data_IF_319511309986
#
_entry.id   IF_319511309986
#
_cell.length_a   1.000
_cell.length_b   1.000
_cell.length_c   1.000
_cell.angle_alpha   90.00
_cell.angle_beta   90.00
_cell.angle_gamma   90.00
#
_symmetry.space_group_name_H-M   'P 1'
#
loop_
_entity.id
_entity.type
_entity.pdbx_description
1 polymer ?
#
# COMPACT_ATOMS: atom_id res chain seq x y z
N UNK A 1 -17.40 10.68 -11.58
CA UNK A 1 -17.46 10.23 -12.83
C UNK A 1 -18.61 10.52 -13.87
N UNK A 2 -19.60 11.29 -13.70
CA UNK A 2 -20.32 11.51 -14.56
C UNK A 2 -20.42 12.64 -15.35
N UNK A 3 -19.03 13.68 -15.23
CA UNK A 3 -18.90 14.93 -15.56
C UNK A 3 -18.36 14.33 -16.70
N UNK A 4 -19.00 15.63 -18.20
CA UNK A 4 -18.91 15.42 -19.25
C UNK A 4 -17.73 15.29 -20.47
N UNK A 5 -16.77 15.30 -18.97
CA UNK A 5 -15.33 15.52 -19.30
C UNK A 5 -14.94 14.46 -19.69
N UNK A 6 -15.53 13.00 -19.11
CA UNK A 6 -14.56 11.68 -19.57
C UNK A 6 -14.91 11.39 -20.38
N UNK A 7 -15.78 12.36 -21.82
CA UNK A 7 -16.23 11.44 -23.11
C UNK A 7 -15.61 12.43 -24.29
N UNK A 8 -14.21 13.53 -23.80
CA UNK A 8 -13.49 14.18 -24.75
C UNK A 8 -12.25 13.54 -24.63
N UNK A 9 -11.76 12.77 -24.36
CA UNK A 9 -10.36 11.64 -24.50
C UNK A 9 -10.96 10.48 -25.07
N UNK A 10 -9.75 10.25 -25.77
CA UNK A 10 -9.91 8.54 -25.90
C UNK A 10 -9.93 7.23 -25.51
N UNK A 11 -9.16 7.94 -23.64
CA UNK A 11 -9.17 7.00 -23.12
C UNK A 11 -8.70 7.98 -21.59
N UNK A 12 -9.28 7.46 -20.44
CA UNK A 12 -9.68 7.73 -19.01
C UNK A 12 -8.98 7.22 -18.30
N UNK A 13 -8.10 7.97 -17.09
CA UNK A 13 -7.11 7.50 -15.85
C UNK A 13 -7.87 8.22 -14.36
N UNK A 14 -7.75 7.70 -13.64
CA UNK A 14 -7.90 8.04 -12.37
C UNK A 14 -6.73 7.95 -11.14
N UNK A 15 -6.59 8.86 -10.59
CA UNK A 15 -5.95 8.46 -9.39
C UNK A 15 -6.42 7.92 -7.85
N UNK A 16 -6.32 6.72 -7.53
CA UNK A 16 -6.81 5.61 -6.55
C UNK A 16 -6.13 5.63 -5.60
N UNK A 17 -6.77 5.98 -4.38
CA UNK A 17 -6.05 5.81 -3.25
C UNK A 17 -7.12 5.31 -2.07
N UNK A 18 -8.08 4.58 -2.25
CA UNK A 18 -8.65 4.29 -1.31
C UNK A 18 -8.08 3.26 -0.59
N UNK A 19 -8.04 2.90 0.83
CA UNK A 19 -6.50 2.25 1.81
C UNK A 19 -5.90 3.33 2.03
N UNK A 20 -5.44 4.56 1.29
CA UNK A 20 -4.26 5.08 2.11
C UNK A 20 -5.38 6.30 2.65
N UNK A 21 -5.96 7.82 1.33
CA UNK A 21 -6.45 8.95 2.04
C UNK A 21 -7.59 8.64 2.50
N UNK A 22 -8.48 7.26 2.49
CA UNK A 22 -9.46 7.41 2.91
C UNK A 22 -9.95 5.98 2.36
N UNK A 23 -11.41 5.88 2.83
CA UNK A 23 -12.18 4.32 2.06
C UNK A 23 -11.32 3.04 2.89
N UNK A 24 -11.22 1.87 1.84
CA UNK A 24 -11.04 0.77 2.23
C UNK A 24 -10.52 0.20 0.85
N UNK A 25 -9.39 -0.38 1.37
CA UNK A 25 -8.57 -0.71 -0.39
C UNK A 25 -9.53 -1.27 -1.02
N UNK A 26 -10.15 -2.78 -0.63
CA UNK A 26 -11.05 -3.41 -1.21
C UNK A 26 -12.30 -2.72 -2.15
N UNK A 27 -12.57 -1.42 -1.89
CA UNK A 27 -13.54 -0.55 -2.52
C UNK A 27 -12.65 -0.09 -4.39
N UNK A 28 -11.31 -0.14 -4.48
CA UNK A 28 -10.81 0.12 -5.74
C UNK A 28 -11.12 -0.78 -6.75
N UNK A 29 -11.21 -2.24 -6.62
CA UNK A 29 -11.87 -2.69 -7.95
C UNK A 29 -13.02 -2.41 -8.26
N UNK A 30 -14.19 -2.67 -7.09
CA UNK A 30 -15.91 -2.41 -7.51
C UNK A 30 -15.91 -1.07 -8.06
N UNK A 31 -15.20 -0.29 -7.43
CA UNK A 31 -15.50 1.31 -7.80
C UNK A 31 -14.91 0.87 -9.37
N UNK A 32 -14.12 0.40 -9.77
CA UNK A 32 -13.88 0.45 -11.58
C UNK A 32 -14.59 -0.36 -12.56
N UNK A 33 -15.28 -1.40 -11.80
CA UNK A 33 -16.24 -2.41 -12.42
C UNK A 33 -17.83 -1.71 -12.17
N UNK A 34 -18.04 -0.61 -11.65
CA UNK A 34 -18.96 0.11 -11.75
C UNK A 34 -18.77 0.79 -12.87
N UNK A 35 -17.69 1.62 -13.15
CA UNK A 35 -17.48 2.79 -14.10
C UNK A 35 -17.06 1.65 -15.35
N UNK A 36 -17.12 0.72 -15.77
CA UNK A 36 -16.59 0.01 -16.95
C UNK A 36 -17.96 -0.49 -17.48
N UNK A 37 -19.33 -0.64 -16.13
CA UNK A 37 -20.01 -1.14 -16.45
C UNK A 37 -21.25 -0.23 -16.93
N UNK A 38 -20.76 1.32 -16.52
CA UNK A 38 -21.34 2.50 -16.86
C UNK A 38 -20.87 2.87 -17.71
N UNK A 39 -20.22 2.93 -18.52
CA UNK A 39 -19.43 3.37 -19.62
C UNK A 39 -18.76 2.50 -20.09
N UNK A 40 -19.24 1.29 -20.80
CA UNK A 40 -18.42 0.33 -21.83
C UNK A 40 -17.46 0.74 -22.90
N UNK A 41 -17.80 2.08 -23.47
CA UNK A 41 -17.11 2.51 -24.22
C UNK A 41 -15.86 3.56 -24.28
N UNK A 42 -15.47 3.26 -22.56
CA UNK A 42 -14.36 4.49 -22.44
C UNK A 42 -13.36 3.56 -21.72
N UNK A 43 -12.51 3.61 -22.58
CA UNK A 43 -11.16 2.69 -21.78
C UNK A 43 -10.95 3.79 -20.77
N UNK A 44 -10.99 2.66 -19.96
CA UNK A 44 -10.67 3.31 -18.18
C UNK A 44 -8.64 2.73 -18.01
N UNK A 45 -7.91 3.14 -17.09
CA UNK A 45 -7.21 3.05 -16.66
C UNK A 45 -6.97 3.50 -15.29
N UNK A 46 -5.91 3.40 -13.86
CA UNK A 46 -5.56 4.40 -13.17
C UNK A 46 -3.95 4.58 -13.44
N UNK A 47 -4.49 6.33 -13.33
CA UNK A 47 -3.00 6.94 -13.24
C UNK A 47 -1.78 7.09 -12.13
N UNK A 48 -2.81 6.65 -10.95
CA UNK A 48 -1.91 6.31 -9.38
C UNK A 48 -2.49 5.65 -8.66
N UNK A 49 -1.89 5.37 -7.80
CA UNK A 49 -2.10 4.50 -6.63
C UNK A 49 -0.86 4.04 -5.89
N UNK A 50 -0.83 3.72 -4.31
CA UNK A 50 0.53 3.97 -3.39
C UNK A 50 -0.11 4.03 -2.19
N UNK A 51 0.28 3.53 -1.31
CA UNK A 51 1.05 4.22 0.13
C UNK A 51 2.40 3.92 0.46
N UNK A 52 2.31 5.04 1.64
CA UNK A 52 3.62 5.50 2.34
C UNK A 52 4.32 4.37 3.14
N UNK A 53 5.54 4.32 3.19
CA UNK A 53 6.02 2.97 3.97
C UNK A 53 7.70 4.16 4.13
N UNK A 54 7.93 3.96 5.29
CA UNK A 54 8.95 4.56 6.06
C UNK A 54 10.17 3.32 6.44
N UNK A 55 11.23 3.24 5.76
CA UNK A 55 11.20 1.21 5.52
C UNK A 55 12.25 0.88 7.38
N UNK A 56 11.94 2.09 8.00
CA UNK A 56 12.30 1.82 9.54
C UNK A 56 11.43 1.35 10.90
N UNK A 57 10.21 1.85 10.30
CA UNK A 57 8.66 1.81 10.70
C UNK A 57 7.85 0.27 10.02
N UNK A 58 8.08 -0.67 10.98
CA UNK A 58 7.23 -1.76 11.00
C UNK A 58 6.94 -2.66 11.91
N UNK A 59 5.63 -2.94 11.62
CA UNK A 59 4.66 -3.85 12.53
C UNK A 59 3.55 -4.69 11.86
N UNK A 60 2.59 -5.30 12.55
CA UNK A 60 1.32 -5.87 12.03
C UNK A 60 0.45 -4.60 11.70
N UNK A 61 0.40 -5.05 9.94
CA UNK A 61 -0.07 -3.40 9.20
C UNK A 61 -1.47 -2.66 9.39
N UNK A 62 -1.51 -1.83 10.00
CA UNK A 62 -3.24 -0.62 10.13
C UNK A 62 -2.65 0.25 9.16
N UNK A 63 -4.04 0.83 8.52
CA UNK A 63 -4.31 1.84 7.16
C UNK A 63 -3.28 3.22 7.75
N UNK A 64 -2.78 3.74 7.19
CA UNK A 64 -2.26 4.84 7.52
C UNK A 64 -0.18 4.81 8.80
N UNK A 65 -0.11 3.33 8.86
CA UNK A 65 0.72 3.59 9.75
C UNK A 65 2.71 4.11 9.62
N UNK A 66 2.18 4.35 7.76
CA UNK A 66 3.66 4.25 7.46
C UNK A 66 4.57 3.00 7.40
N UNK A 67 4.29 1.92 7.57
CA UNK A 67 4.80 0.34 7.91
C UNK A 67 5.04 -0.38 6.34
N UNK A 68 6.36 -0.62 6.20
CA UNK A 68 6.60 -1.27 4.92
C UNK A 68 5.18 -2.82 5.11
N UNK A 69 4.79 -3.44 5.90
CA UNK A 69 4.11 -4.58 5.61
C UNK A 69 2.55 -3.70 5.83
N UNK A 70 2.33 -2.52 5.61
CA UNK A 70 0.76 -2.48 5.48
C UNK A 70 1.49 -1.51 3.74
N UNK A 71 2.88 -1.13 3.29
CA UNK A 71 2.31 -1.12 2.20
C UNK A 71 2.75 -2.40 1.14
N UNK A 72 3.61 -3.28 1.71
CA UNK A 72 2.94 -4.64 0.86
C UNK A 72 1.59 -4.91 0.93
N UNK A 73 0.99 -5.16 1.48
CA UNK A 73 -0.17 -5.48 2.00
C UNK A 73 -1.49 -4.86 1.29
N UNK A 74 -1.22 -3.32 1.20
CA UNK A 74 -1.91 -2.35 0.19
C UNK A 74 -1.81 -2.92 -1.18
N UNK A 75 -0.56 -3.11 -1.51
CA UNK A 75 0.21 -3.15 -3.11
C UNK A 75 -0.64 -5.12 -3.63
N UNK A 76 -0.55 -5.74 -2.35
CA UNK A 76 -1.18 -6.92 -2.76
C UNK A 76 -1.87 -7.10 -2.87
N UNK A 77 -3.18 -6.46 -2.26
CA UNK A 77 -4.85 -6.48 -2.74
C UNK A 77 -5.21 -5.55 -4.19
N UNK A 78 -4.06 -4.49 -4.53
CA UNK A 78 -4.40 -3.96 -5.09
C UNK A 78 -3.77 -4.58 -6.62
N UNK A 79 -2.99 -5.71 -6.06
CA UNK A 79 -2.45 -6.09 -7.84
C UNK A 79 -3.61 -7.25 -7.99
N UNK A 80 -4.08 -7.98 -6.61
CA UNK A 80 -4.95 -9.00 -6.97
C UNK A 80 -6.29 -8.13 -8.06
N UNK A 81 -6.72 -7.04 -7.64
CA UNK A 81 -7.69 -6.02 -7.86
C UNK A 81 -7.50 -5.69 -9.18
N UNK A 82 -6.67 -4.98 -9.72
CA UNK A 82 -6.54 -4.55 -10.66
C UNK A 82 -5.80 -5.36 -11.82
N UNK A 83 -4.67 -6.81 -11.71
CA UNK A 83 -4.50 -7.66 -12.38
C UNK A 83 -5.26 -8.72 -13.13
N UNK A 84 -6.47 -8.73 -12.75
CA UNK A 84 -7.67 -9.76 -13.00
C UNK A 84 -8.76 -9.06 -13.88
N UNK A 85 -8.15 -7.40 -13.88
CA UNK A 85 -9.34 -6.77 -14.91
C UNK A 85 -8.95 -6.64 -16.19
N UNK A 86 -9.34 -7.01 -17.20
CA UNK A 86 -8.58 -6.92 -18.48
C UNK A 86 -9.33 -6.32 -19.42
N UNK A 87 -10.06 -5.26 -18.54
CA UNK A 87 -10.73 -3.86 -19.59
C UNK A 87 -9.56 -2.82 -18.88
N UNK A 88 -8.93 -2.85 -18.02
CA UNK A 88 -7.86 -1.61 -17.52
C UNK A 88 -7.03 -2.11 -18.57
N UNK A 89 -6.64 -0.53 -19.41
CA UNK A 89 -6.08 -0.33 -20.47
C UNK A 89 -4.96 -0.08 -19.61
N UNK A 90 -3.89 0.70 -19.04
CA UNK A 90 -3.30 0.85 -18.33
C UNK A 90 -3.17 0.63 -16.20
N UNK A 91 -2.14 0.33 -15.81
CA UNK A 91 -2.30 0.65 -13.91
C UNK A 91 -1.12 1.49 -14.18
N UNK A 92 -0.62 2.40 -13.07
CA UNK A 92 0.58 3.09 -12.71
C UNK A 92 0.59 3.35 -10.95
N UNK A 93 2.15 2.37 -11.18
CA UNK A 93 2.25 3.24 -9.14
C UNK A 93 2.37 4.00 -9.00
N UNK A 94 2.54 4.86 -7.89
CA UNK A 94 2.76 5.70 -7.45
C UNK A 94 3.68 5.82 -6.40
N UNK A 95 4.93 5.27 -6.30
CA UNK A 95 5.47 5.34 -7.62
C UNK A 95 6.42 4.62 -7.27
N UNK A 96 7.77 4.53 -8.19
CA UNK A 96 8.84 3.65 -8.48
C UNK A 96 9.88 3.68 -7.12
N UNK A 97 9.77 5.29 -7.15
CA UNK A 97 10.99 5.80 -6.08
C UNK A 97 10.91 6.44 -4.93
N UNK A 98 11.02 6.47 -3.47
CA UNK A 98 10.73 7.89 -2.86
C UNK A 98 11.46 8.73 -3.39
N UNK A 99 11.08 10.23 -3.20
CA UNK A 99 11.46 11.51 -3.57
C UNK A 99 11.37 12.35 -3.08
N UNK A 100 12.50 13.42 -3.30
CA UNK A 100 11.64 15.21 -2.51
C UNK A 100 10.68 15.55 -3.06
N UNK A 101 9.88 16.45 -2.09
CA UNK A 101 8.58 17.27 -2.59
C UNK A 101 8.32 18.45 -1.53
N UNK A 102 9.57 19.36 -1.81
CA UNK A 102 9.78 20.65 -0.35
C UNK A 102 8.16 21.09 0.15
N UNK A 103 6.94 21.26 -0.20
CA UNK A 103 6.11 21.41 0.10
C UNK A 103 4.89 20.16 1.16
N UNK A 104 5.44 19.31 1.26
CA UNK A 104 4.80 17.94 1.40
C UNK A 104 5.08 18.01 2.72
N UNK A 105 4.19 17.85 3.56
CA UNK A 105 3.87 17.55 5.10
C UNK A 105 2.58 17.05 5.67
N UNK A 106 2.36 16.05 4.98
CA UNK A 106 1.09 14.97 4.78
C UNK A 106 1.45 13.97 6.27
N UNK A 107 2.41 14.09 7.03
CA UNK A 107 3.30 12.24 7.68
C UNK A 107 4.06 12.23 7.62
N UNK A 108 5.27 11.54 8.22
CA UNK A 108 6.53 10.52 7.68
C UNK A 108 7.36 11.91 7.74
N UNK A 109 8.32 12.25 6.97
CA UNK A 109 9.43 12.97 6.60
C UNK A 109 8.96 13.91 6.17
N UNK A 110 8.82 15.39 6.73
CA UNK A 110 8.77 16.48 6.06
C UNK A 110 9.56 16.75 5.01
N UNK A 111 8.64 17.31 3.54
CA UNK A 111 9.65 17.32 2.48
C UNK A 111 9.90 16.13 0.94
N UNK A 112 9.28 15.23 2.14
CA UNK A 112 9.51 14.04 1.42
C UNK A 112 8.39 12.92 0.93
N UNK A 113 8.23 12.33 0.02
CA UNK A 113 7.62 11.07 -0.59
C UNK A 113 8.07 9.85 -0.30
N UNK A 114 7.36 8.82 0.38
CA UNK A 114 7.80 7.59 0.47
C UNK A 114 6.69 6.82 -0.40
N UNK A 115 6.09 7.01 -1.30
CA UNK A 115 5.35 6.14 -2.19
C UNK A 115 6.11 5.00 -2.57
N UNK A 116 7.25 5.38 -2.66
CA UNK A 116 8.40 4.61 -3.15
C UNK A 116 8.77 3.22 -3.49
N UNK A 117 8.41 2.28 -4.46
CA UNK A 117 8.98 0.47 -4.14
C UNK A 117 10.24 0.50 -3.84
N UNK A 118 10.68 1.50 -4.11
CA UNK A 118 12.54 1.68 -3.91
C UNK A 118 13.14 2.96 -3.15
N UNK A 119 13.63 2.98 -1.83
CA UNK A 119 14.18 4.16 -1.45
C UNK A 119 15.04 5.18 -2.43
N UNK A 120 14.99 6.55 -1.46
CA UNK A 120 15.16 7.45 -2.13
C UNK A 120 16.49 7.09 -2.68
N UNK A 121 17.27 6.93 -1.70
CA UNK A 121 19.11 6.57 -2.18
C UNK A 121 19.60 4.83 -2.96
N UNK A 122 17.99 4.70 -3.54
CA UNK A 122 17.97 3.51 -4.22
C UNK A 122 18.79 2.38 -4.19
N UNK A 123 19.28 2.20 -2.62
CA UNK A 123 19.75 1.21 -2.37
C UNK A 123 18.79 -0.10 -1.69
N UNK A 124 17.50 0.54 -1.23
CA UNK A 124 16.44 -0.79 -1.01
C UNK A 124 15.20 -0.94 -1.23
N UNK A 125 14.75 -2.36 -1.78
CA UNK A 125 13.93 -2.22 -2.90
C UNK A 125 12.91 -2.69 -1.61
N UNK A 126 11.66 -2.39 -1.51
CA UNK A 126 10.45 -2.72 -0.45
C UNK A 126 9.99 -3.34 -0.73
N UNK A 127 9.11 -4.34 0.40
CA UNK A 127 8.30 -5.54 0.07
C UNK A 127 7.41 -5.30 -0.91
N UNK A 128 6.86 -4.16 -1.12
CA UNK A 128 5.73 -4.25 -2.49
C UNK A 128 6.39 -4.42 -3.34
N UNK A 129 8.28 -3.87 -3.96
CA UNK A 129 8.60 -3.86 -5.42
C UNK A 129 8.67 -5.39 -5.58
N UNK A 130 8.89 -6.37 -4.61
CA UNK A 130 8.78 -7.91 -4.71
C UNK A 130 7.34 -8.62 -5.06
N UNK A 131 6.64 -7.83 -4.34
CA UNK A 131 4.73 -8.21 -4.81
C UNK A 131 4.88 -7.95 -6.20
N UNK A 132 5.23 -6.64 -7.14
CA UNK A 132 5.43 -6.89 -8.34
C UNK A 132 6.05 -7.97 -9.13
N UNK A 133 7.30 -8.07 -8.75
CA UNK A 133 8.30 -9.12 -9.19
C UNK A 133 7.69 -10.42 -9.26
N UNK A 134 6.91 -10.60 -8.17
CA UNK A 134 5.82 -11.93 -8.28
C UNK A 134 5.05 -11.95 -9.32
N UNK A 135 4.11 -11.28 -10.04
CA UNK A 135 3.17 -11.15 -11.20
C UNK A 135 3.92 -10.79 -12.44
N UNK A 136 5.38 -9.78 -12.19
CA UNK A 136 5.43 -9.53 -13.78
C UNK A 136 6.73 -9.89 -14.14
N UNK A 137 7.27 -10.76 -13.60
CA UNK A 137 8.82 -11.34 -13.96
C UNK A 137 8.66 -12.65 -14.14
N UNK A 138 9.42 -12.82 -15.42
CA UNK A 138 10.03 -14.50 -15.60
C UNK A 138 11.48 -14.71 -14.96
N UNK A 139 11.84 -13.88 -14.25
CA UNK A 139 13.16 -14.26 -13.91
C UNK A 139 13.01 -14.81 -12.62
N UNK A 140 13.09 -16.46 -12.08
CA UNK A 140 12.83 -17.31 -10.70
C UNK A 140 13.78 -16.52 -9.53
N UNK A 141 12.41 -16.24 -8.48
CA UNK A 141 12.95 -15.88 -6.99
C UNK A 141 11.98 -16.34 -6.77
N UNK A 142 12.54 -16.29 -4.94
CA UNK A 142 11.90 -16.37 -3.97
C UNK A 142 12.09 -14.84 -2.59
N UNK A 143 11.54 -14.51 -2.13
CA UNK A 143 11.77 -13.23 -1.26
C UNK A 143 10.77 -13.31 -0.13
N UNK A 144 11.11 -13.33 1.20
CA UNK A 144 10.96 -13.04 2.48
C UNK A 144 10.90 -11.74 2.85
N UNK A 145 9.15 -11.24 3.45
CA UNK A 145 9.20 -9.86 3.80
C UNK A 145 9.77 -10.07 5.22
N UNK A 146 9.32 -8.13 5.44
CA UNK A 146 9.68 -7.73 7.07
C UNK A 146 11.07 -8.06 7.45
N UNK A 147 12.15 -8.38 6.42
CA UNK A 147 13.34 -8.20 6.72
C UNK A 147 13.79 -7.60 8.18
N UNK A 148 12.94 -6.27 7.86
CA UNK A 148 13.82 -4.82 9.09
C UNK A 148 12.88 -5.33 10.11
N UNK A 149 11.35 -6.30 10.25
CA UNK A 149 11.11 -6.88 11.42
C UNK A 149 11.19 -7.50 11.87
N UNK A 150 12.01 -6.97 12.67
CA UNK A 150 13.73 -8.26 13.31
C UNK A 150 12.68 -8.70 14.51
N UNK A 151 12.82 -7.49 15.76
CA UNK A 151 12.48 -7.67 17.05
C UNK A 151 10.84 -7.88 17.14
N UNK A 152 10.37 -8.69 17.33
CA UNK A 152 8.86 -9.27 17.49
C UNK A 152 8.25 -9.80 18.86
N UNK A 153 7.63 -8.92 19.68
CA UNK A 153 6.78 -9.19 21.01
C UNK A 153 5.76 -10.39 20.61
N UNK A 154 4.73 -10.44 19.98
CA UNK A 154 3.82 -11.41 19.81
C UNK A 154 4.49 -13.28 19.53
N UNK A 155 3.28 -13.78 20.79
CA UNK A 155 3.50 -15.08 20.56
C UNK A 155 4.12 -16.35 19.25
N UNK A 156 3.25 -15.66 18.04
CA UNK A 156 2.97 -16.18 16.47
C UNK A 156 3.33 -15.03 16.07
N UNK A 157 3.98 -15.27 15.05
CA UNK A 157 4.13 -13.92 13.80
C UNK A 157 3.87 -14.65 12.26
N UNK A 158 3.37 -13.75 11.55
CA UNK A 158 3.08 -13.78 9.99
C UNK A 158 4.33 -13.73 9.59
N UNK A 159 5.18 -14.54 8.48
CA UNK A 159 5.88 -14.25 7.84
C UNK A 159 5.42 -14.53 6.18
N UNK A 160 5.37 -13.27 5.19
CA UNK A 160 5.13 -13.65 4.38
C UNK A 160 6.07 -13.65 3.19
N UNK A 161 6.18 -14.20 2.28
CA UNK A 161 6.76 -15.02 1.47
C UNK A 161 6.16 -14.49 -0.38
N UNK A 162 7.32 -14.07 -1.12
CA UNK A 162 6.63 -13.61 -2.51
C UNK A 162 7.28 -14.53 -3.17
N UNK A 163 6.66 -15.11 -4.17
CA UNK A 163 7.73 -15.57 -5.66
C UNK A 163 6.64 -15.96 -7.06
N UNK A 164 7.19 -16.22 -7.60
CA UNK A 164 7.02 -16.37 -9.07
C UNK A 164 6.71 -17.78 -9.41
N UNK A 165 7.34 -19.17 -8.29
CA UNK A 165 6.83 -20.76 -8.04
C UNK A 165 5.58 -20.25 -7.46
N UNK A 166 4.87 -21.44 -8.30
CA UNK A 166 3.33 -21.48 -7.54
C UNK A 166 3.81 -22.42 -6.04
N UNK A 167 5.01 -23.20 -5.70
CA UNK A 167 5.13 -23.36 -4.54
C UNK A 167 6.50 -23.13 -3.54
N UNK A 168 5.98 -22.77 -2.37
CA UNK A 168 7.39 -22.41 -1.58
C UNK A 168 7.35 -23.17 0.00
N UNK A 169 8.54 -23.48 0.08
CA UNK A 169 8.75 -24.21 1.42
C UNK A 169 9.06 -23.68 2.50
N UNK A 170 8.50 -23.16 3.44
CA UNK A 170 9.21 -22.39 4.84
C UNK A 170 9.94 -23.38 5.98
N UNK A 171 11.17 -23.00 5.99
CA UNK A 171 12.46 -23.53 6.99
C UNK A 171 12.56 -22.88 8.26
N UNK A 172 12.32 -23.35 9.57
CA UNK A 172 12.74 -23.00 10.63
C UNK A 172 14.03 -22.93 11.09
N UNK A 173 14.95 -22.58 11.35
CA UNK A 173 16.28 -22.88 11.96
C UNK A 173 16.87 -23.68 11.18
N UNK A 174 16.51 -24.37 9.64
CA UNK A 174 17.29 -25.02 9.06
C UNK A 174 16.06 -26.67 8.89
N UNK A 175 15.16 -26.29 9.77
CA UNK A 175 14.12 -28.11 9.66
C UNK A 175 12.52 -27.25 9.03
N UNK A 176 12.37 -28.21 7.93
CA UNK A 176 11.39 -27.70 7.58
C UNK A 176 10.03 -28.08 8.30
N UNK A 177 9.73 -26.26 8.25
CA UNK A 177 8.49 -25.97 8.81
C UNK A 177 6.67 -26.42 7.97
N UNK A 178 6.73 -25.57 6.85
CA UNK A 178 5.75 -25.87 6.14
C UNK A 178 5.46 -25.78 4.77
N UNK A 179 4.85 -26.09 3.92
CA UNK A 179 5.14 -26.21 2.21
C UNK A 179 3.78 -25.44 2.15
N UNK A 180 3.55 -24.39 1.46
CA UNK A 180 2.36 -23.86 0.54
C UNK A 180 1.91 -23.54 -1.13
N UNK A 181 0.82 -23.99 -1.59
CA UNK A 181 0.98 -23.65 -2.98
C UNK A 181 0.11 -21.92 -2.94
N UNK A 182 0.56 -21.42 -4.35
CA UNK A 182 -0.67 -20.44 -4.48
C UNK A 182 -0.76 -19.83 -5.68
N UNK A 183 -1.76 -19.48 -6.15
CA UNK A 183 -2.01 -19.08 -7.58
C UNK A 183 -1.77 -17.57 -7.57
N UNK A 184 -1.75 -17.07 -6.45
CA UNK A 184 -1.54 -15.74 -6.22
C UNK A 184 -0.51 -15.07 -5.90
N UNK A 185 0.97 -16.20 -6.14
CA UNK A 185 2.70 -15.67 -5.62
C UNK A 185 2.74 -14.76 -4.57
N UNK A 186 1.84 -15.12 -3.38
CA UNK A 186 1.77 -14.95 -2.06
C UNK A 186 1.58 -16.24 -1.04
N UNK A 187 2.29 -16.19 0.24
CA UNK A 187 2.45 -17.01 0.41
C UNK A 187 2.73 -16.87 2.08
N UNK A 188 1.54 -17.08 2.80
CA UNK A 188 1.66 -16.30 4.30
C UNK A 188 1.50 -17.42 5.28
N UNK A 189 2.56 -17.78 6.14
CA UNK A 189 2.98 -18.67 6.91
C UNK A 189 2.76 -17.91 8.61
N UNK A 190 1.80 -18.75 9.47
CA UNK A 190 2.06 -17.86 10.79
C UNK A 190 3.01 -19.37 11.49
N UNK A 191 3.90 -18.49 12.24
CA UNK A 191 5.54 -19.37 13.12
C UNK A 191 5.17 -19.14 14.30
N UNK A 192 5.80 -19.71 15.11
CA UNK A 192 6.06 -19.68 16.28
C UNK A 192 6.80 -18.79 16.42
N UNK A 193 6.85 -17.18 17.40
CA UNK A 193 8.00 -16.90 17.95
C UNK A 193 8.95 -16.62 18.72
N UNK A 194 10.16 -17.50 18.65
CA UNK A 194 10.97 -18.16 20.22
C UNK A 194 12.25 -18.30 20.38
N UNK A 195 12.59 -17.02 20.92
CA UNK A 195 14.26 -16.94 20.64
C UNK A 195 14.43 -16.04 19.47
N UNK A 196 15.72 -16.66 19.22
CA UNK A 196 16.39 -16.44 17.79
C UNK A 196 16.03 -17.52 16.42
N UNK A 197 15.38 -16.81 15.70
CA UNK A 197 15.08 -18.13 14.39
C UNK A 197 15.14 -17.31 13.18
N UNK A 198 15.86 -18.03 12.50
CA UNK A 198 16.19 -17.85 11.21
C UNK A 198 15.27 -18.92 10.22
N UNK A 199 14.46 -17.77 9.36
CA UNK A 199 13.44 -17.86 8.71
C UNK A 199 14.29 -18.04 7.42
N UNK A 200 13.79 -19.46 6.19
CA UNK A 200 14.03 -19.61 5.22
C UNK A 200 13.20 -19.90 4.23
N UNK A 201 13.02 -19.12 3.07
CA UNK A 201 12.19 -20.18 2.25
C UNK A 201 12.75 -20.32 1.09
N UNK A 202 12.02 -21.92 0.18
CA UNK A 202 13.07 -22.13 -0.73
C UNK A 202 11.95 -22.30 -1.67
N UNK A 203 12.01 -21.78 -3.11
CA UNK A 203 11.01 -22.28 -4.16
C UNK A 203 12.16 -22.64 -5.82
N UNK A 204 11.56 -23.85 -6.20
CA UNK A 204 12.45 -24.55 -7.27
C UNK A 204 13.97 -24.51 -6.63
N UNK A 205 15.14 -23.91 -7.29
CA UNK A 205 16.20 -24.07 -6.82
C UNK A 205 16.65 -22.20 -6.11
N UNK A 206 15.63 -21.56 -5.63
CA UNK A 206 16.05 -20.23 -5.35
C UNK A 206 15.74 -20.42 -3.98
N UNK A 207 16.54 -19.56 -3.27
CA UNK A 207 16.45 -19.37 -1.46
C UNK A 207 16.68 -17.65 -0.71
N UNK A 208 15.89 -17.41 -0.12
CA UNK A 208 16.01 -16.40 0.28
C UNK A 208 15.93 -16.80 2.24
N UNK A 209 16.70 -15.33 2.45
CA UNK A 209 16.49 -15.95 4.35
C UNK A 209 15.87 -14.45 4.80
N UNK A 210 15.83 -14.74 6.05
CA UNK A 210 14.95 -13.62 7.16
C UNK A 210 15.68 -13.99 7.94
N UNK A 211 15.44 -13.04 9.69
CA UNK A 211 15.77 -13.34 11.11
C UNK A 211 15.01 -12.78 11.70
N UNK A 212 14.29 -13.34 12.79
CA UNK A 212 13.28 -13.03 13.55
C UNK A 212 13.70 -12.96 15.39
N UNK A 213 13.24 -12.15 16.27
CA UNK A 213 14.03 -12.33 17.33
C UNK A 213 12.78 -11.78 18.39
N UNK A 214 12.31 -13.04 19.32
CA UNK A 214 11.13 -13.20 20.38
C UNK A 214 12.09 -12.03 21.10
N UNK A 215 10.90 -10.69 21.28
CA UNK A 215 11.43 -9.89 22.57
C UNK A 215 9.86 -9.94 23.52
N UNK A 216 10.23 -9.39 25.02
CA UNK A 216 9.13 -9.08 25.97
C UNK A 216 8.23 -8.02 25.18
N UNK A 217 8.60 -6.90 24.86
CA UNK A 217 7.82 -5.78 24.58
C UNK A 217 8.06 -5.42 23.17
N UNK A 218 6.99 -4.62 22.39
CA UNK A 218 6.95 -4.21 21.57
C UNK A 218 8.24 -3.13 21.08
N UNK A 219 8.73 -3.22 20.47
CA UNK A 219 10.02 -1.85 20.29
C UNK A 219 9.31 -0.89 19.55
N UNK A 220 8.99 0.46 20.24
CA UNK A 220 8.20 1.59 20.13
C UNK A 220 8.86 2.41 19.41
N UNK A 221 9.97 2.33 18.77
CA UNK A 221 10.70 2.75 17.62
C UNK A 221 10.15 2.36 16.33
N UNK A 222 9.10 1.19 16.22
CA UNK A 222 8.89 1.10 14.81
C UNK A 222 8.03 1.50 14.60
N UNK A 223 7.16 2.11 15.02
CA UNK A 223 5.96 2.95 15.16
C UNK A 223 6.35 4.49 14.50
N UNK A 224 5.33 5.11 13.81
CA UNK A 224 5.65 6.62 13.63
C UNK A 224 4.71 7.29 14.89
N UNK A 225 5.54 8.05 15.50
CA UNK A 225 5.40 8.59 16.90
C UNK A 225 4.35 9.85 16.84
N UNK A 226 4.33 10.37 15.66
CA UNK A 226 3.34 11.06 15.24
C UNK A 226 2.10 10.52 14.57
N UNK A 227 0.89 11.48 15.22
CA UNK A 227 -0.56 11.00 14.47
C UNK A 227 -0.01 11.10 13.73
N UNK A 228 0.09 9.87 12.63
CA UNK A 228 -0.11 9.81 10.86
C UNK A 228 -0.89 11.45 10.35
N UNK A 229 -0.47 12.09 10.02
CA UNK A 229 -1.30 13.23 9.26
C UNK A 229 -1.47 12.87 7.77
N UNK A 230 -2.04 11.42 7.78
CA UNK A 230 -2.87 10.99 6.55
C UNK A 230 -4.23 12.05 6.63
N UNK A 231 -4.03 13.10 5.88
CA UNK A 231 -5.58 14.00 5.62
C UNK A 231 -6.38 12.58 4.74
N UNK A 232 -7.19 12.60 5.80
CA UNK A 232 -8.51 11.66 4.89
C UNK A 232 -9.38 12.90 4.36
N UNK A 233 -8.96 13.34 2.92
CA UNK A 233 -9.74 14.53 2.43
C UNK A 233 -11.30 13.79 1.94
N UNK A 234 -12.05 12.57 2.86
CA UNK A 234 -12.96 12.14 2.95
C UNK A 234 -13.76 12.42 3.87
N UNK A 235 -13.14 12.44 5.19
CA UNK A 235 -13.44 12.48 6.56
C UNK A 235 -13.24 14.05 6.68
N UNK A 236 -13.69 15.18 6.04
CA UNK A 236 -13.95 16.78 6.85
C UNK A 236 -15.07 16.80 7.98
N UNK A 237 -14.57 16.54 8.61
CA UNK A 237 -14.80 17.03 10.27
C UNK A 237 -15.47 18.20 10.43
N UNK A 238 -16.81 18.35 9.87
CA UNK A 238 -17.08 19.49 10.42
C UNK A 238 -17.47 20.42 11.55
N UNK A 239 -16.51 21.27 11.57
CA UNK A 239 -16.67 22.36 12.83
C UNK A 239 -17.47 23.22 13.07
N UNK A 240 -18.29 23.13 13.85
CA UNK A 240 -19.58 24.22 13.88
C UNK A 240 -19.24 25.49 13.69
N UNK A 241 -19.77 26.31 12.60
CA UNK A 241 -19.70 27.82 12.61
C UNK A 241 -18.48 27.88 11.94
N UNK A 242 -17.74 27.25 10.99
CA UNK A 242 -16.78 27.83 10.06
C UNK A 242 -17.50 26.93 8.74
N UNK A 243 -17.31 27.48 7.56
CA UNK A 243 -17.36 27.03 6.28
C UNK A 243 -16.60 25.65 5.81
N UNK A 244 -16.99 24.51 5.26
CA UNK A 244 -16.25 23.54 4.76
C UNK A 244 -16.17 23.25 3.00
N UNK A 245 -15.19 22.75 3.13
CA UNK A 245 -15.37 22.34 1.50
C UNK A 245 -16.32 21.28 1.02
N UNK A 246 -17.08 21.10 1.91
CA UNK A 246 -18.43 20.21 1.63
C UNK A 246 -20.00 20.92 1.64
N UNK A 247 -19.73 22.52 1.85
CA UNK A 247 -20.42 23.13 1.66
C UNK A 247 -20.90 23.71 0.55
N UNK A 248 -22.37 23.51 0.17
CA UNK A 248 -22.65 23.81 -1.16
C UNK A 248 -22.49 25.15 -1.75
N UNK A 249 -21.78 25.93 -2.19
CA UNK A 249 -21.54 27.36 -2.73
C UNK A 249 -22.25 28.16 -2.45
N UNK A 250 -23.69 28.34 -2.57
CA UNK A 250 -25.29 28.18 -2.63
C UNK A 250 -25.47 28.96 -1.04
N UNK A 251 -24.86 28.14 -0.48
CA UNK A 251 -25.46 28.23 1.31
C UNK A 251 -24.35 29.31 1.84
N UNK A 252 -23.30 29.13 1.26
CA UNK A 252 -21.96 29.81 1.66
C UNK A 252 -22.71 31.61 1.29
N UNK A 253 -23.08 31.64 0.01
CA UNK A 253 -23.27 32.89 -0.40
C UNK A 253 -24.70 33.66 0.23
N UNK A 254 -25.00 32.80 1.18
CA UNK A 254 -26.24 33.23 2.10
C UNK A 254 -26.10 34.45 3.16
N UNK A 255 -24.87 34.24 3.45
CA UNK A 255 -24.07 35.01 4.61
C UNK A 255 -23.01 36.32 3.63
N UNK A 256 -23.06 37.10 4.37
CA UNK A 256 -22.08 38.48 4.28
C UNK A 256 -20.34 37.69 4.11
N UNK A 257 -20.22 37.38 5.17
CA UNK A 257 -19.12 36.59 6.05
C UNK A 257 -18.62 35.51 4.18
N UNK A 258 -19.35 34.93 4.11
CA UNK A 258 -19.15 33.89 2.75
C UNK A 258 -18.87 34.54 1.38
N UNK A 259 -19.48 35.14 1.26
CA UNK A 259 -19.64 36.35 -0.29
C UNK A 259 -18.25 36.94 0.06
N UNK A 260 -17.90 37.57 1.11
CA UNK A 260 -16.38 38.09 1.36
C UNK A 260 -15.32 37.31 1.15
N UNK A 261 -15.88 35.66 1.56
CA UNK A 261 -14.56 34.45 1.73
C UNK A 261 -14.33 34.22 0.30
N UNK A 262 -15.34 34.25 -0.76
CA UNK A 262 -15.75 34.24 -1.89
C UNK A 262 -15.37 34.91 -3.29
N UNK A 263 -14.77 36.28 -2.56
CA UNK A 263 -14.60 37.29 -3.45
C UNK A 263 -13.09 37.66 -3.50
N UNK A 264 -12.49 36.99 -2.43
CA UNK A 264 -10.93 36.85 -2.71
C UNK A 264 -10.16 35.10 -3.44
#
# INVERSE_FOLDING_TARGET
>A
IHHPYIQIPDVVSYNHYFGWYGGDVSMNGPWLDNFHREFPQIPIGVSEYGCEALNWHTSEPQQGDYTEEYQAYYHEELIKQLFTRPYLWATHVWNMFDFGADARNEGGENGQNHKGLVTFDRKYKKDAFYAYKAWLSNEPFVHVCGKRYVNRAEEKTKITVYSNFPEVTLYLNGQEYQKQVSDEHFFYFTVPNKGETVITAKAGACKDQSFIRKTEKFHEEYRLKEKGAVLNWFDITEIKGYYSLNDKVSEILKSSQGKELLNH
#
